data_IF_839619921326
#
_entry.id   IF_839619921326
#
_cell.length_a   1.000
_cell.length_b   1.000
_cell.length_c   1.000
_cell.angle_alpha   90.00
_cell.angle_beta   90.00
_cell.angle_gamma   90.00
#
_symmetry.space_group_name_H-M   'P 1'
#
loop_
_entity.id
_entity.type
_entity.pdbx_description
1 polymer ?
#
# COMPACT_ATOMS: atom_id res chain seq x y z
N UNK A 1 4.94 -1.98 15.26
CA UNK A 1 6.07 -1.83 14.95
C UNK A 1 6.07 -2.50 12.99
N UNK A 2 6.36 -1.91 12.41
CA UNK A 2 6.47 -2.51 11.33
C UNK A 2 7.47 -3.71 11.14
N UNK A 3 7.16 -4.49 10.68
CA UNK A 3 8.13 -6.18 9.94
C UNK A 3 8.84 -6.12 8.88
N UNK A 4 10.31 -5.22 9.11
CA UNK A 4 11.21 -5.21 7.65
C UNK A 4 11.64 -6.76 7.27
N UNK A 5 11.62 -7.39 7.58
CA UNK A 5 11.60 -9.14 7.21
C UNK A 5 10.33 -8.89 5.97
N UNK A 6 8.95 -9.11 6.70
CA UNK A 6 8.00 -8.89 5.89
C UNK A 6 7.81 -8.14 4.45
N UNK A 7 7.95 -6.84 4.78
CA UNK A 7 8.21 -5.81 3.71
C UNK A 7 9.29 -6.43 2.93
N UNK A 8 10.13 -7.12 2.89
CA UNK A 8 11.85 -7.88 2.17
C UNK A 8 11.10 -8.84 1.36
N UNK A 9 10.68 -9.67 1.99
CA UNK A 9 9.54 -10.51 0.94
C UNK A 9 8.40 -10.07 0.11
N UNK A 10 7.85 -8.90 0.52
CA UNK A 10 6.77 -8.79 -0.44
C UNK A 10 7.72 -7.69 -1.84
N UNK A 11 7.92 -6.92 -1.18
CA UNK A 11 9.07 -6.22 -2.17
C UNK A 11 9.89 -7.22 -3.60
N UNK A 12 10.75 -8.26 -2.75
CA UNK A 12 11.73 -9.04 -3.75
C UNK A 12 10.86 -9.31 -5.15
N UNK A 13 9.77 -9.73 -5.11
CA UNK A 13 9.51 -10.18 -6.38
C UNK A 13 9.01 -9.19 -7.87
N UNK A 14 9.14 -7.76 -7.05
CA UNK A 14 8.42 -6.70 -8.11
C UNK A 14 9.85 -6.49 -8.71
N UNK A 15 9.47 -5.75 -9.81
CA UNK A 15 10.50 -5.34 -10.98
C UNK A 15 11.20 -4.14 -10.59
N UNK A 16 10.50 -3.10 -9.73
CA UNK A 16 10.81 -2.12 -9.45
C UNK A 16 11.00 -1.59 -7.85
N UNK A 17 12.23 -1.71 -6.79
CA UNK A 17 12.36 -1.49 -5.93
C UNK A 17 13.29 0.06 -6.05
N UNK A 18 12.35 1.04 -4.76
CA UNK A 18 12.89 2.38 -5.02
C UNK A 18 13.11 2.66 -3.38
N UNK A 19 13.55 2.50 -3.03
CA UNK A 19 14.48 3.24 -1.23
C UNK A 19 15.00 4.55 -1.42
N UNK A 20 14.47 5.31 -0.71
CA UNK A 20 14.84 6.77 -0.28
C UNK A 20 15.40 6.70 1.43
N UNK A 21 16.46 7.06 1.55
CA UNK A 21 16.93 7.16 2.66
C UNK A 21 17.02 8.96 3.13
N UNK A 22 16.46 9.43 4.49
CA UNK A 22 15.97 10.40 5.09
C UNK A 22 16.90 10.82 5.95
N UNK A 23 17.32 12.45 5.82
CA UNK A 23 18.02 13.11 6.93
C UNK A 23 17.68 12.88 8.46
N UNK A 24 16.05 12.50 8.93
CA UNK A 24 15.78 11.72 9.87
C UNK A 24 16.12 10.03 10.77
N UNK A 25 17.40 9.65 9.47
CA UNK A 25 17.03 8.35 9.33
C UNK A 25 16.32 7.13 9.32
N UNK A 26 15.17 7.52 8.63
CA UNK A 26 13.98 6.91 8.47
C UNK A 26 14.22 6.26 6.68
N UNK A 27 13.53 5.73 6.42
CA UNK A 27 13.66 5.31 4.70
C UNK A 27 12.07 4.89 4.32
N UNK A 28 11.90 5.25 3.09
CA UNK A 28 10.89 4.64 2.66
C UNK A 28 10.94 3.67 1.37
N UNK A 29 10.26 2.58 1.63
CA UNK A 29 10.60 1.32 0.55
C UNK A 29 8.99 1.31 -0.47
N UNK A 30 9.33 1.41 -1.61
CA UNK A 30 8.56 1.60 -2.59
C UNK A 30 8.43 0.65 -3.77
N UNK A 31 7.35 -0.27 -4.25
CA UNK A 31 7.30 -0.58 -5.24
C UNK A 31 5.64 0.29 -6.06
N UNK A 32 5.23 -0.91 -7.31
CA UNK A 32 4.26 0.14 -8.13
C UNK A 32 3.23 0.70 -7.28
N UNK A 33 2.78 -0.60 -6.24
CA UNK A 33 1.23 -0.49 -5.71
C UNK A 33 1.47 -0.37 -4.09
N UNK A 34 2.62 -0.30 -3.38
CA UNK A 34 2.87 0.47 -1.85
C UNK A 34 3.88 1.06 -1.73
N UNK A 35 4.17 1.76 -0.61
CA UNK A 35 5.20 2.84 -0.07
C UNK A 35 5.41 2.04 1.49
N UNK A 36 6.34 1.87 1.70
CA UNK A 36 6.11 1.78 3.68
C UNK A 36 7.31 3.00 4.12
N UNK A 37 7.31 3.61 4.91
CA UNK A 37 7.69 4.16 5.83
C UNK A 37 8.51 3.05 7.53
N UNK A 38 10.01 3.05 6.97
CA UNK A 38 10.62 2.29 8.20
C UNK A 38 11.75 2.99 8.95
N UNK A 39 11.95 2.94 10.33
CA UNK A 39 12.63 3.93 11.16
C UNK A 39 13.49 2.76 10.73
N UNK A 40 14.65 3.22 11.11
CA UNK A 40 16.31 2.57 11.56
C UNK A 40 16.24 1.01 11.28
N UNK A 41 15.50 0.79 12.71
CA UNK A 41 16.02 -0.87 13.27
C UNK A 41 14.85 -1.23 12.38
N UNK A 42 13.70 -0.87 11.87
CA UNK A 42 12.59 -1.27 10.79
C UNK A 42 13.43 -1.77 9.46
N UNK A 43 14.36 -0.86 9.03
CA UNK A 43 15.24 -0.74 7.93
C UNK A 43 16.31 -1.89 7.94
N UNK A 44 16.69 -2.04 9.09
CA UNK A 44 18.06 -3.35 9.21
C UNK A 44 17.30 -4.50 8.86
N UNK A 45 16.48 -4.68 9.60
CA UNK A 45 15.71 -6.10 9.62
C UNK A 45 15.84 -6.35 8.23
N UNK A 46 14.95 -5.01 7.33
CA UNK A 46 14.55 -5.43 5.56
C UNK A 46 15.95 -5.43 5.22
N UNK A 47 17.08 -4.70 5.21
CA UNK A 47 18.36 -4.56 4.33
C UNK A 47 18.80 -6.05 4.91
N UNK A 48 18.90 -6.75 5.84
CA UNK A 48 19.33 -7.94 6.19
C UNK A 48 18.79 -8.95 5.61
N UNK A 49 17.15 -8.82 5.53
CA UNK A 49 16.72 -10.08 4.70
C UNK A 49 16.62 -9.67 3.12
N UNK A 50 16.58 -8.63 2.87
CA UNK A 50 16.87 -8.30 1.21
C UNK A 50 17.94 -8.65 0.75
N UNK A 51 18.60 -8.77 1.36
CA UNK A 51 20.79 -8.78 0.32
C UNK A 51 20.43 -10.32 1.00
N UNK A 52 19.74 -11.12 2.07
CA UNK A 52 20.00 -12.56 1.73
C UNK A 52 19.30 -13.38 0.45
N UNK A 53 18.88 -13.11 -0.49
CA UNK A 53 17.96 -13.05 -1.45
C UNK A 53 18.99 -13.33 -2.33
N UNK A 54 19.07 -14.56 -2.96
CA UNK A 54 20.27 -14.74 -4.06
C UNK A 54 19.57 -14.05 -5.31
N UNK A 55 18.26 -13.67 -5.21
CA UNK A 55 17.39 -13.69 -6.66
C UNK A 55 17.37 -11.39 -6.73
N UNK A 56 17.64 -10.86 -6.09
CA UNK A 56 17.70 -9.63 -5.64
C UNK A 56 19.06 -8.67 -5.69
N UNK A 57 19.42 -7.88 -6.54
CA UNK A 57 20.85 -7.17 -6.39
C UNK A 57 20.66 -6.50 -4.89
N UNK A 58 21.64 -6.47 -3.84
CA UNK A 58 22.23 -6.32 -2.89
C UNK A 58 22.08 -4.65 -3.00
N UNK A 59 21.35 -4.42 -1.72
CA UNK A 59 21.55 -2.77 -1.43
C UNK A 59 22.81 -2.26 -0.63
N UNK A 60 23.22 -0.83 -1.30
CA UNK A 60 24.21 -0.53 -0.99
C UNK A 60 24.14 -0.54 0.56
N UNK A 61 25.37 -0.79 1.39
CA UNK A 61 25.62 -0.42 2.58
C UNK A 61 25.38 0.83 2.94
N UNK A 62 26.13 2.21 2.50
CA UNK A 62 26.09 3.41 2.75
C UNK A 62 25.43 3.99 1.00
N UNK A 63 24.05 4.81 1.43
CA UNK A 63 24.21 5.82 0.52
C UNK A 63 23.40 6.90 0.75
N UNK A 64 23.11 7.80 -0.11
CA UNK A 64 22.25 8.81 0.35
C UNK A 64 21.43 9.27 -0.67
N UNK A 65 20.55 9.74 -0.60
CA UNK A 65 19.05 9.85 -1.21
C UNK A 65 18.41 8.83 -1.61
N UNK A 66 18.09 8.70 -2.99
CA UNK A 66 16.86 7.64 -3.25
C UNK A 66 17.75 6.86 -4.45
N UNK A 67 17.84 5.74 -3.94
CA UNK A 67 18.26 4.32 -5.20
C UNK A 67 17.11 3.62 -5.78
N UNK A 68 17.18 2.91 -7.12
CA UNK A 68 16.40 1.75 -7.21
C UNK A 68 17.30 0.85 -7.70
N UNK A 69 16.75 -0.50 -7.73
CA UNK A 69 16.98 -1.27 -8.84
C UNK A 69 15.35 -1.43 -9.42
N UNK A 70 16.02 -1.97 -10.88
CA UNK A 70 14.88 -2.26 -12.02
C UNK A 70 14.97 -3.45 -12.13
N UNK A 71 14.44 -4.78 -12.75
CA UNK A 71 14.63 -6.23 -13.13
C UNK A 71 15.70 -7.11 -12.58
N UNK A 72 15.96 -6.60 -11.13
CA UNK A 72 16.69 -7.56 -10.38
C UNK A 72 18.43 -6.40 -10.91
N UNK A 73 18.21 -5.78 -11.50
CA UNK A 73 20.00 -4.70 -11.73
C UNK A 73 20.44 -4.60 -10.20
N UNK A 74 21.54 -3.68 -10.42
CA UNK A 74 22.37 -3.57 -9.39
C UNK A 74 21.73 -2.07 -9.03
N UNK A 75 21.69 -1.90 -7.64
CA UNK A 75 21.21 -0.69 -7.13
C UNK A 75 21.82 0.71 -7.98
N UNK A 76 20.67 1.70 -8.12
CA UNK A 76 21.46 2.87 -8.93
C UNK A 76 20.89 4.29 -8.02
N UNK A 77 21.54 5.24 -8.49
CA UNK A 77 20.74 6.64 -7.53
C UNK A 77 19.47 6.97 -8.41
N UNK A 78 18.63 7.62 -8.23
CA UNK A 78 17.59 7.33 -8.66
C UNK A 78 16.99 9.19 -8.49
N UNK A 79 16.62 9.94 -9.08
CA UNK A 79 16.04 10.83 -9.03
C UNK A 79 14.74 11.09 -8.76
N UNK A 80 13.69 10.58 -7.80
CA UNK A 80 12.78 9.59 -7.72
C UNK A 80 12.31 10.23 -6.36
N UNK A 81 11.56 11.25 -6.28
CA UNK A 81 11.47 11.91 -4.34
C UNK A 81 10.09 11.40 -3.88
N UNK A 82 9.95 10.61 -3.19
CA UNK A 82 9.12 9.40 -2.71
C UNK A 82 8.18 10.29 -1.52
N UNK A 83 9.15 10.89 -1.17
CA UNK A 83 8.60 12.34 -0.17
C UNK A 83 7.11 12.83 -0.89
N UNK A 84 7.30 13.23 -2.18
CA UNK A 84 6.21 13.58 -2.74
C UNK A 84 4.73 12.92 -2.67
N UNK A 85 4.36 11.52 -2.40
CA UNK A 85 4.02 10.45 -2.43
C UNK A 85 3.04 11.13 -0.65
N UNK A 86 4.21 10.82 0.21
CA UNK A 86 4.19 11.21 1.50
C UNK A 86 2.98 12.58 1.86
N UNK A 87 3.48 13.39 1.23
CA UNK A 87 3.13 14.97 1.00
C UNK A 87 1.45 15.00 0.90
N UNK A 88 1.36 14.22 -0.37
CA UNK A 88 -0.01 14.11 -0.70
C UNK A 88 -1.03 13.53 0.39
N UNK A 89 -0.88 13.36 1.66
CA UNK A 89 -2.04 13.53 2.81
C UNK A 89 -2.29 14.11 3.13
N UNK A 90 -2.07 15.86 2.90
CA UNK A 90 -2.93 17.08 2.70
C UNK A 90 -4.31 17.06 2.43
N UNK A 91 -4.20 16.01 1.16
CA UNK A 91 -5.31 16.18 -0.07
C UNK A 91 -6.26 15.17 0.43
N UNK A 92 -6.00 13.92 1.42
CA UNK A 92 -6.61 13.02 1.49
C UNK A 92 -7.58 13.08 3.02
N UNK A 93 -8.81 13.98 2.29
CA UNK A 93 -9.77 14.72 3.22
C UNK A 93 -10.36 13.51 3.64
N UNK A 94 -10.84 12.55 3.37
CA UNK A 94 -11.61 11.58 4.25
C UNK A 94 -10.87 10.57 4.82
N UNK A 95 -11.76 10.11 5.63
CA UNK A 95 -11.51 9.18 6.41
C UNK A 95 -12.15 8.09 5.92
N UNK A 96 -11.09 6.57 5.62
CA UNK A 96 -11.29 5.62 4.84
C UNK A 96 -11.78 4.50 5.81
N UNK A 97 -12.96 3.90 5.68
CA UNK A 97 -13.57 2.81 6.08
C UNK A 97 -13.38 1.67 5.37
N UNK A 98 -12.18 0.66 5.67
CA UNK A 98 -12.02 -0.62 4.88
C UNK A 98 -12.91 -1.56 5.66
N UNK A 99 -13.65 -2.06 4.61
CA UNK A 99 -15.08 -3.19 4.83
C UNK A 99 -14.23 -4.60 4.78
N UNK A 100 -14.85 -5.63 5.26
CA UNK A 100 -14.79 -6.81 5.28
C UNK A 100 -14.78 -7.61 3.93
N UNK A 101 -15.69 -6.74 2.75
CA UNK A 101 -15.84 -7.12 1.67
C UNK A 101 -14.18 -6.96 0.54
N UNK A 102 -14.65 -8.69 -0.45
CA UNK A 102 -13.78 -8.33 -1.08
C UNK A 102 -14.51 -9.05 -2.41
N UNK A 103 -14.14 -8.64 -3.89
CA UNK A 103 -14.09 -8.55 -4.87
C UNK A 103 -13.11 -9.02 -5.74
N UNK A 104 -12.99 -9.96 -6.47
CA UNK A 104 -12.26 -10.41 -7.58
C UNK A 104 -12.69 -9.29 -8.18
N UNK A 105 -11.21 -8.72 -8.74
CA UNK A 105 -11.09 -7.87 -10.60
C UNK A 105 -11.04 -8.54 -11.44
N UNK A 106 -10.90 -8.25 -13.04
CA UNK A 106 -11.24 -8.91 -14.14
C UNK A 106 -9.86 -9.64 -14.38
N UNK A 107 -8.66 -9.66 -13.42
CA UNK A 107 -7.19 -10.18 -13.87
C UNK A 107 -7.46 -11.49 -12.61
N UNK A 108 -8.20 -11.65 -11.95
CA UNK A 108 -8.63 -12.63 -10.87
C UNK A 108 -8.14 -12.14 -10.04
N UNK A 109 -7.75 -11.30 -9.37
CA UNK A 109 -6.87 -11.00 -8.04
C UNK A 109 -8.24 -10.81 -7.01
N UNK A 110 -8.20 -11.14 -5.86
CA UNK A 110 -8.84 -10.43 -4.64
C UNK A 110 -8.63 -8.85 -4.41
N UNK A 111 -9.27 -8.11 -4.59
CA UNK A 111 -9.12 -6.68 -4.11
C UNK A 111 -10.69 -6.41 -2.23
N UNK A 112 -10.03 -6.08 -1.40
CA UNK A 112 -10.72 -5.20 -0.71
C UNK A 112 -11.27 -3.88 -0.92
N UNK A 113 -12.34 -4.06 -0.56
CA UNK A 113 -13.42 -2.86 -0.49
C UNK A 113 -13.35 -2.00 0.50
N UNK A 114 -13.02 -0.37 0.26
CA UNK A 114 -12.80 0.73 1.36
C UNK A 114 -14.26 1.71 0.91
N UNK A 115 -14.58 2.44 1.85
CA UNK A 115 -14.74 4.00 1.81
C UNK A 115 -14.53 5.08 2.11
N UNK A 116 -14.36 6.12 0.96
CA UNK A 116 -13.71 7.12 1.25
C UNK A 116 -15.03 8.16 0.87
N UNK A 117 -15.38 9.15 1.85
CA UNK A 117 -16.36 9.80 1.57
C UNK A 117 -18.07 8.98 0.69
N UNK A 118 -18.47 9.65 -0.24
CA UNK A 118 -18.79 8.77 -0.88
C UNK A 118 -18.27 8.28 -1.99
N UNK A 119 -17.77 8.29 -2.30
CA UNK A 119 -16.60 7.12 -3.28
C UNK A 119 -16.13 5.68 -2.59
N UNK A 120 -16.78 4.71 -3.48
CA UNK A 120 -16.10 3.00 -3.03
C UNK A 120 -14.70 2.97 -4.02
N UNK A 121 -13.92 2.69 -3.19
CA UNK A 121 -12.03 2.09 -3.40
C UNK A 121 -11.77 0.99 -3.09
N UNK A 122 -11.39 0.00 -4.10
CA UNK A 122 -10.53 -1.07 -3.93
C UNK A 122 -8.87 -0.71 -4.13
N UNK A 123 -8.54 -1.77 -3.39
CA UNK A 123 -6.65 -2.23 -3.39
C UNK A 123 -6.50 -3.83 -3.42
N UNK A 124 -5.60 -3.90 -4.10
CA UNK A 124 -5.05 -5.12 -3.68
C UNK A 124 -5.55 -6.14 -2.42
N UNK A 125 -5.86 -7.22 -2.05
CA UNK A 125 -6.01 -7.92 -0.78
C UNK A 125 -4.66 -8.33 -0.42
N UNK A 126 -3.36 -8.62 -1.09
CA UNK A 126 -1.79 -9.01 -0.90
C UNK A 126 -1.24 -7.86 -0.17
N UNK A 127 -2.11 -6.80 -0.37
CA UNK A 127 -1.63 -6.10 1.00
C UNK A 127 -2.38 -5.41 2.08
N UNK A 128 -2.99 -6.09 2.62
CA UNK A 128 -4.12 -6.27 3.51
C UNK A 128 -3.62 -5.69 4.79
N UNK A 129 -2.23 -6.53 5.26
CA UNK A 129 -1.37 -7.11 6.24
C UNK A 129 -0.96 -5.56 6.42
N UNK A 130 -0.50 -4.45 5.63
CA UNK A 130 -0.31 -3.19 5.93
C UNK A 130 -1.25 -2.06 6.71
N UNK A 131 -2.50 -2.69 6.62
CA UNK A 131 -3.33 -1.64 7.50
C UNK A 131 -3.16 -2.02 9.14
N UNK A 132 -2.71 -3.13 9.45
CA UNK A 132 -2.25 -3.22 11.17
C UNK A 132 -0.65 -2.42 11.45
N UNK A 133 0.04 -1.89 10.25
CA UNK A 133 0.99 -0.95 10.88
C UNK A 133 0.05 0.86 11.41
N UNK A 134 -1.24 0.96 10.80
CA UNK A 134 -1.30 1.89 11.11
C UNK A 134 -2.65 1.74 12.28
N UNK A 135 -3.24 2.96 12.31
CA UNK A 135 -5.01 3.05 13.06
C UNK A 135 -5.78 4.04 12.78
N UNK A 136 -5.25 4.78 11.84
CA UNK A 136 -6.41 5.61 10.54
C UNK A 136 -5.92 5.31 9.42
N UNK A 137 -6.76 5.55 8.66
CA UNK A 137 -6.96 5.90 7.47
C UNK A 137 -7.39 6.61 6.44
N UNK A 138 -6.60 7.24 5.42
CA UNK A 138 -7.41 8.64 4.94
C UNK A 138 -7.04 8.66 3.34
N UNK A 139 -7.98 8.93 2.73
CA UNK A 139 -7.82 8.78 0.72
C UNK A 139 -8.68 9.95 0.69
N UNK A 140 -8.34 10.37 -0.96
CA UNK A 140 -8.94 11.27 -1.19
C UNK A 140 -10.25 11.52 -1.66
N UNK A 141 -10.03 10.09 -2.45
CA UNK A 141 -11.21 9.15 -3.40
C UNK A 141 -10.96 7.71 -3.76
N UNK A 142 -11.93 7.45 -4.71
CA UNK A 142 -11.37 6.15 -4.64
C UNK A 142 -10.44 5.50 -6.30
N UNK A 143 -9.38 6.85 -6.57
CA UNK A 143 -8.38 6.91 -7.55
C UNK A 143 -7.35 7.13 -6.90
N UNK A 144 -7.27 7.42 -5.34
CA UNK A 144 -6.30 8.11 -4.98
C UNK A 144 -6.09 7.11 -3.67
N UNK A 145 -4.20 7.11 -3.69
CA UNK A 145 -3.53 6.12 -2.14
C UNK A 145 -4.97 5.99 -1.31
N UNK A 146 -4.69 5.10 -0.41
CA UNK A 146 -5.07 4.70 1.01
C UNK A 146 -3.44 5.07 1.48
N UNK A 147 -4.20 5.98 2.57
CA UNK A 147 -2.49 6.29 3.61
C UNK A 147 -2.79 5.50 4.91
N UNK A 148 -1.88 5.37 5.51
CA UNK A 148 -2.00 4.38 6.48
C UNK A 148 -1.16 5.09 7.44
N UNK A 149 -1.85 5.54 8.34
CA UNK A 149 -1.56 6.47 9.84
C UNK A 149 -1.31 5.79 11.21
N UNK A 150 0.25 6.36 12.03
CA UNK A 150 -0.23 6.39 12.81
C UNK A 150 -1.41 7.13 13.92
N UNK A 151 -1.31 6.71 15.69
CA UNK A 151 -2.03 7.79 15.93
C UNK A 151 -1.36 9.21 16.04
N UNK A 152 -0.32 9.52 15.70
CA UNK A 152 0.27 10.49 15.17
C UNK A 152 0.24 11.38 14.17
N UNK A 153 -0.98 10.58 13.28
CA UNK A 153 -1.17 11.12 11.70
C UNK A 153 0.32 10.98 11.15
N UNK A 154 0.85 10.38 11.43
CA UNK A 154 2.29 10.31 10.53
C UNK A 154 1.81 9.07 9.79
N UNK A 155 2.74 9.00 8.15
CA UNK A 155 2.18 8.21 7.37
C UNK A 155 3.15 7.10 7.49
N UNK A 156 2.69 5.63 7.44
CA UNK A 156 3.30 4.54 8.11
C UNK A 156 3.53 3.45 6.97
N UNK A 157 2.39 3.73 6.16
CA UNK A 157 2.53 3.10 4.59
C UNK A 157 1.17 3.73 3.72
N UNK A 158 1.41 3.32 2.34
CA UNK A 158 0.23 4.15 1.54
C UNK A 158 0.19 2.24 0.56
N UNK A 159 -1.02 2.47 0.09
CA UNK A 159 -1.71 1.33 -1.11
C UNK A 159 -2.10 2.46 -2.13
N UNK A 160 -1.54 1.95 -3.09
CA UNK A 160 -2.48 2.37 -4.86
C UNK A 160 -3.73 1.82 -4.91
N UNK A 161 -4.59 2.17 -5.21
CA UNK A 161 -6.10 1.71 -5.52
C UNK A 161 -6.01 1.52 -6.82
N UNK A 162 -6.76 0.06 -6.59
CA UNK A 162 -7.10 -0.54 -8.27
C UNK A 162 -8.24 0.26 -8.81
N UNK A 163 -8.62 0.45 -10.01
CA UNK A 163 -9.45 0.68 -10.73
C UNK A 163 -10.31 -0.39 -10.74
N UNK A 164 -11.90 0.00 -10.61
CA UNK A 164 -12.91 -0.76 -10.83
C UNK A 164 -12.87 -0.19 -12.38
N UNK A 165 -13.00 -1.46 -13.24
CA UNK A 165 -12.67 -1.66 -14.63
C UNK A 165 -14.25 -2.77 -14.86
N UNK A 166 -14.70 -3.66 -14.00
CA UNK A 166 -15.55 -4.68 -14.25
C UNK A 166 -16.83 -4.08 -14.74
N UNK A 167 -17.54 -5.35 -15.42
CA UNK A 167 -18.58 -4.98 -16.34
C UNK A 167 -19.77 -4.44 -15.56
N UNK A 168 -19.91 -4.84 -14.33
CA UNK A 168 -20.69 -3.92 -12.87
C UNK A 168 -19.61 -3.86 -12.11
N UNK A 169 -20.32 -1.85 -11.98
CA UNK A 169 -19.73 -1.14 -11.20
C UNK A 169 -19.93 -1.46 -9.32
N UNK A 170 -18.98 -1.81 -8.64
CA UNK A 170 -19.13 -2.42 -7.25
C UNK A 170 -20.53 -1.84 -6.65
N UNK A 171 -20.61 -0.37 -6.79
CA UNK A 171 -22.15 0.46 -6.33
C UNK A 171 -23.02 -0.31 -6.69
N UNK A 172 -23.27 -0.86 -8.14
CA UNK A 172 -23.79 -1.40 -8.45
C UNK A 172 -24.55 -2.96 -7.68
N UNK A 173 -22.94 -3.85 -7.41
CA UNK A 173 -23.22 -5.11 -7.17
C UNK A 173 -23.48 -4.87 -5.41
N UNK A 174 -22.91 -3.60 -4.22
CA UNK A 174 -23.81 -3.64 -3.25
C UNK A 174 -24.96 -3.54 -3.00
N UNK A 175 -25.46 -2.68 -4.33
CA UNK A 175 -27.24 -2.40 -3.84
C UNK A 175 -27.75 -4.11 -3.82
N UNK A 176 -27.34 -4.31 -4.84
CA UNK A 176 -27.92 -5.77 -4.77
C UNK A 176 -27.90 -6.89 -4.24
N UNK A 177 -26.76 -6.81 -2.90
CA UNK A 177 -26.56 -7.21 -1.74
C UNK A 177 -27.20 -6.69 -0.32
N UNK A 178 -27.40 -5.31 -0.67
CA UNK A 178 -28.42 -4.82 0.56
C UNK A 178 -29.69 -5.07 0.47
N UNK A 179 -30.11 -5.19 -0.93
CA UNK A 179 -31.99 -5.62 -1.44
C UNK A 179 -32.34 -6.77 -0.89
N UNK A 180 -30.83 -7.98 -1.38
CA UNK A 180 -31.61 -9.46 -0.97
C UNK A 180 -31.69 -9.56 0.37
N UNK A 181 -30.24 -9.32 1.24
CA UNK A 181 -30.42 -8.79 2.56
C UNK A 181 -31.88 -8.32 3.34
N UNK A 182 -32.55 -7.01 2.99
CA UNK A 182 -33.66 -6.52 3.15
C UNK A 182 -34.97 -7.60 3.01
N UNK A 183 -34.69 -8.07 1.66
CA UNK A 183 -35.95 -9.35 1.74
C UNK A 183 -35.92 -10.55 2.19
N UNK A 184 -35.18 -10.79 2.68
CA UNK A 184 -34.69 -12.30 3.36
C UNK A 184 -35.22 -11.86 4.87
N UNK A 185 -34.95 -10.93 5.86
CA UNK A 185 -34.98 -10.32 6.78
C UNK A 185 -36.38 -10.20 6.85
N UNK A 186 -37.45 -9.83 5.87
CA UNK A 186 -38.76 -9.75 5.93
C UNK A 186 -39.63 -10.94 5.40
N UNK A 187 -38.59 -12.24 4.78
CA UNK A 187 -39.40 -13.23 4.78
C UNK A 187 -39.52 -14.47 6.12
N UNK A 188 -38.87 -13.89 7.34
CA UNK A 188 -38.44 -14.93 8.54
C UNK A 188 -39.45 -14.20 9.63
#
# INVERSE_FOLDING_TARGET
MIDGKEIAKLVRKRNDVIIEKFEDGSYNVTDTYIMVKLNEAEFGKFFAKFNSYKSTADIPFNFEGTISSAGGNVFAENKLNTKTVTSQIGNAKYKAVVTDFYKKNDSGDEVRIYKAGNDIGMFNRDYDFLLDYGVKYKAKDNKNPIFILNNQDQVKAVIMPVLDKGEKPIKEMLKGLTKDNYLKTKSA
#
